data_IF_989850447807
#
_entry.id   IF_989850447807
#
_cell.length_a   1.000
_cell.length_b   1.000
_cell.length_c   1.000
_cell.angle_alpha   90.00
_cell.angle_beta   90.00
_cell.angle_gamma   90.00
#
_symmetry.space_group_name_H-M   'P 1'
#
loop_
_entity.id
_entity.type
_entity.pdbx_description
1 polymer ?
#
# COMPACT_ATOMS: atom_id res chain seq x y z
N UNK A 1 6.76 2.58 6.48
CA UNK A 1 6.97 0.79 6.02
C UNK A 1 7.10 0.36 4.69
N UNK A 2 7.97 -1.05 4.85
CA UNK A 2 7.84 -1.21 3.62
C UNK A 2 7.92 -3.47 3.61
N UNK A 3 7.20 -3.59 2.91
CA UNK A 3 6.69 -5.03 2.69
C UNK A 3 6.33 -4.80 1.31
N UNK A 4 6.92 -6.62 1.42
CA UNK A 4 7.24 -7.21 -0.13
C UNK A 4 5.62 -7.58 -0.70
N UNK A 5 4.80 -7.23 -1.38
CA UNK A 5 3.59 -7.37 -1.82
C UNK A 5 3.36 -8.45 -2.88
N UNK A 6 4.55 -8.91 -3.63
CA UNK A 6 4.75 -10.29 -4.47
C UNK A 6 5.74 -10.12 -5.34
N UNK A 7 5.69 -11.27 -6.64
CA UNK A 7 6.57 -11.04 -7.25
C UNK A 7 6.15 -11.16 -8.33
N UNK A 8 7.23 -10.64 -9.82
CA UNK A 8 6.52 -10.43 -11.31
C UNK A 8 6.06 -11.97 -11.78
N UNK A 9 6.47 -12.89 -10.90
CA UNK A 9 5.69 -14.39 -11.70
C UNK A 9 4.85 -14.31 -11.24
N UNK A 10 3.86 -13.36 -10.01
CA UNK A 10 2.36 -13.70 -9.63
C UNK A 10 1.25 -13.10 -10.84
N UNK A 11 0.02 -13.14 -10.71
CA UNK A 11 -1.53 -12.36 -11.36
C UNK A 11 -1.34 -11.29 -11.03
N UNK A 12 -2.20 -10.70 -11.89
CA UNK A 12 -2.30 -9.37 -11.63
C UNK A 12 -3.33 -9.18 -10.51
N UNK A 13 -4.58 -10.57 -10.27
CA UNK A 13 -5.74 -10.81 -9.51
C UNK A 13 -4.83 -10.80 -8.02
N UNK A 14 -3.95 -11.43 -8.16
CA UNK A 14 -3.19 -12.02 -6.26
C UNK A 14 -2.36 -10.45 -6.24
N UNK A 15 -1.56 -9.89 -6.79
CA UNK A 15 -0.84 -8.56 -6.65
C UNK A 15 -1.83 -7.47 -5.82
N UNK A 16 -2.88 -7.46 -6.72
CA UNK A 16 -3.60 -6.15 -6.44
C UNK A 16 -4.54 -6.51 -5.14
N UNK A 17 -4.94 -8.22 -4.87
CA UNK A 17 -5.69 -8.31 -3.32
C UNK A 17 -4.20 -8.23 -2.76
N UNK A 18 -3.41 -8.69 -2.61
CA UNK A 18 -2.32 -8.33 -1.32
C UNK A 18 -2.43 -6.98 -1.18
N UNK A 19 -1.63 -6.14 -2.15
CA UNK A 19 -2.02 -4.73 -1.74
C UNK A 19 -3.31 -4.06 -1.60
N UNK A 20 -4.39 -4.28 -1.52
CA UNK A 20 -5.56 -4.00 -0.91
C UNK A 20 -5.42 -4.39 0.30
N UNK A 21 -5.27 -5.59 0.72
CA UNK A 21 -5.27 -6.46 1.72
C UNK A 21 -4.43 -5.93 2.82
N UNK A 22 -3.09 -5.24 2.30
CA UNK A 22 -2.44 -4.56 3.58
C UNK A 22 -2.17 -3.15 3.83
N UNK A 23 -2.92 -2.63 2.54
CA UNK A 23 -3.41 -1.33 2.65
C UNK A 23 -4.93 -1.09 3.71
N UNK A 24 -5.48 -2.09 3.88
CA UNK A 24 -6.87 -2.46 4.88
C UNK A 24 -6.11 -2.70 5.74
N UNK A 25 -5.23 -3.39 6.05
CA UNK A 25 -4.16 -3.54 7.55
C UNK A 25 -3.39 -2.25 8.05
N UNK A 26 -3.47 -1.51 7.10
CA UNK A 26 -2.61 -0.22 8.02
C UNK A 26 -3.71 0.69 8.54
N UNK A 27 -4.69 0.73 7.38
CA UNK A 27 -6.04 1.75 7.41
C UNK A 27 -6.74 0.91 9.14
N UNK A 28 -6.80 -0.19 9.47
CA UNK A 28 -7.32 -0.91 10.37
C UNK A 28 -6.42 -1.28 11.77
N UNK A 29 -4.99 -0.72 11.77
CA UNK A 29 -4.26 -0.46 12.70
C UNK A 29 -4.03 0.92 12.71
N UNK A 30 -4.86 2.19 12.37
CA UNK A 30 -4.42 3.60 12.60
C UNK A 30 -5.05 3.55 14.29
N UNK A 31 -3.41 3.64 15.06
CA UNK A 31 -3.71 4.42 16.24
C UNK A 31 -4.74 5.49 16.11
N UNK A 32 -5.88 5.49 17.42
CA UNK A 32 -6.53 6.26 17.67
C UNK A 32 -6.06 7.69 18.31
N UNK A 33 -4.83 7.96 18.33
CA UNK A 33 -4.13 9.47 18.88
C UNK A 33 -3.49 9.92 17.94
N UNK A 34 -3.27 9.05 16.52
CA UNK A 34 -2.93 9.45 15.31
C UNK A 34 -4.44 10.47 14.58
N UNK A 35 -4.26 12.22 14.70
CA UNK A 35 -5.37 12.81 14.18
C UNK A 35 -4.54 13.25 12.74
N UNK A 36 -5.24 13.27 11.55
CA UNK A 36 -5.17 13.56 10.56
C UNK A 36 -4.39 12.24 9.30
N UNK A 37 -4.15 12.66 8.70
CA UNK A 37 -3.63 11.79 7.20
C UNK A 37 -2.68 10.96 7.85
N UNK A 38 -2.67 9.84 8.11
CA UNK A 38 -2.00 8.58 8.49
C UNK A 38 -0.76 8.16 7.56
N UNK A 39 -1.72 7.95 6.29
CA UNK A 39 -0.31 7.06 4.87
C UNK A 39 -0.20 9.02 4.56
N UNK A 40 1.47 9.84 4.66
CA UNK A 40 1.31 10.50 3.62
C UNK A 40 2.30 10.20 2.45
N UNK A 41 3.14 9.36 2.18
CA UNK A 41 3.36 9.28 0.94
C UNK A 41 3.66 7.36 0.95
N UNK A 42 2.97 7.03 -0.21
CA UNK A 42 2.90 5.77 -1.05
C UNK A 42 3.81 5.30 -2.13
N UNK A 43 4.98 4.67 -2.14
CA UNK A 43 5.84 3.97 -3.65
C UNK A 43 5.91 2.96 -3.89
N UNK A 44 5.77 1.86 -4.90
CA UNK A 44 5.71 0.91 -5.30
C UNK A 44 6.85 0.95 -6.58
N UNK A 45 8.02 -0.18 -5.93
CA UNK A 45 9.44 -0.17 -6.28
C UNK A 45 10.63 -2.16 -7.14
N UNK A 46 9.98 -1.92 -7.89
CA UNK A 46 11.39 -2.91 -8.00
C UNK A 46 12.36 -3.09 -7.50
N UNK A 47 12.91 -4.44 -6.97
CA UNK A 47 14.26 -4.54 -6.60
C UNK A 47 15.41 -3.51 -7.29
N UNK A 48 15.15 -3.23 -8.42
CA UNK A 48 16.01 -2.67 -9.23
C UNK A 48 15.41 -1.60 -10.38
N UNK A 49 14.22 -1.19 -9.76
CA UNK A 49 13.90 -0.27 -10.72
C UNK A 49 13.43 1.23 -9.94
N UNK A 50 13.40 2.11 -10.73
CA UNK A 50 12.17 3.37 -10.18
C UNK A 50 11.10 3.48 -9.70
N UNK A 51 10.63 4.13 -8.60
CA UNK A 51 9.70 3.89 -7.84
C UNK A 51 8.42 4.51 -8.55
N UNK A 52 7.00 4.08 -8.48
CA UNK A 52 6.22 4.67 -9.07
C UNK A 52 5.10 5.37 -7.77
N UNK A 53 4.93 6.62 -7.66
CA UNK A 53 4.44 7.10 -6.83
C UNK A 53 3.13 6.57 -6.71
N UNK A 54 2.22 6.55 -5.88
CA UNK A 54 0.78 6.51 -5.74
C UNK A 54 0.16 7.25 -5.18
N UNK A 55 -1.01 7.81 -5.81
CA UNK A 55 -2.03 8.66 -5.04
C UNK A 55 -2.68 8.10 -3.96
N UNK A 56 -1.96 8.83 -2.48
CA UNK A 56 -2.32 8.77 -1.15
C UNK A 56 -3.72 8.80 -0.58
N UNK A 57 -4.21 9.80 -1.22
CA UNK A 57 -6.05 9.74 -2.18
C UNK A 57 -6.67 8.70 -1.74
N UNK A 58 -6.56 8.00 -2.82
CA UNK A 58 -7.05 6.43 -2.86
C UNK A 58 -6.86 5.36 -2.26
N UNK A 59 -5.77 5.35 -1.32
CA UNK A 59 -5.01 4.17 -1.01
C UNK A 59 -5.84 4.30 0.83
N UNK A 60 -6.60 5.93 0.94
CA UNK A 60 -7.33 5.86 2.34
C UNK A 60 -8.71 5.65 2.10
N UNK A 61 -8.61 5.45 0.67
CA UNK A 61 -10.49 5.32 0.42
C UNK A 61 -10.59 3.56 0.19
N UNK A 62 -9.65 2.90 0.06
CA UNK A 62 -9.55 1.74 0.37
C UNK A 62 -10.28 1.28 1.11
N UNK A 63 -11.29 1.14 2.19
CA UNK A 63 -12.26 0.72 2.95
C UNK A 63 -12.33 -1.29 2.65
#
# INVERSE_FOLDING_TARGET
IHAGLGKVSFSKEQLWDNVSTFVKAINKHKPAAAKGRYIKNAALSLTMSPSVKLETQELLDMK
#
